data_IF_486382220908
#
_entry.id   IF_486382220908
#
_cell.length_a   1.000
_cell.length_b   1.000
_cell.length_c   1.000
_cell.angle_alpha   90.00
_cell.angle_beta   90.00
_cell.angle_gamma   90.00
#
_symmetry.space_group_name_H-M   'P 1'
#
loop_
_entity.id
_entity.type
_entity.pdbx_description
1 polymer ?
#
# COMPACT_ATOMS: atom_id res chain seq x y z
N UNK A 1 37.43 -32.90 39.42
CA UNK A 1 37.24 -31.99 38.74
C UNK A 1 37.38 -32.32 37.01
N UNK A 2 36.40 -33.14 36.84
CA UNK A 2 36.46 -34.07 35.18
C UNK A 2 35.24 -34.45 34.46
N UNK A 3 34.35 -33.62 35.28
CA UNK A 3 32.84 -33.60 34.87
C UNK A 3 32.47 -32.08 33.95
N UNK A 4 33.09 -31.34 34.72
CA UNK A 4 32.64 -29.68 34.28
C UNK A 4 33.00 -29.26 33.26
N UNK A 5 33.97 -30.19 31.80
CA UNK A 5 34.44 -29.77 30.73
C UNK A 5 33.13 -30.16 29.81
N UNK A 6 32.63 -30.78 30.07
CA UNK A 6 31.72 -31.67 28.63
C UNK A 6 30.74 -30.45 28.52
N UNK A 7 29.72 -29.84 29.68
CA UNK A 7 29.20 -28.79 29.40
C UNK A 7 29.46 -27.71 28.28
N UNK A 8 30.32 -26.94 28.74
CA UNK A 8 30.68 -26.19 28.08
C UNK A 8 31.45 -26.34 26.05
N UNK A 9 31.17 -27.52 25.84
CA UNK A 9 31.45 -27.68 24.57
C UNK A 9 30.10 -28.04 23.68
N UNK A 10 28.76 -28.20 24.85
CA UNK A 10 27.42 -27.82 23.79
C UNK A 10 27.01 -26.15 23.41
N UNK A 11 27.43 -25.64 24.38
CA UNK A 11 27.00 -24.41 24.33
C UNK A 11 27.50 -23.12 23.43
N UNK A 12 28.51 -23.83 22.28
CA UNK A 12 29.12 -22.98 21.40
C UNK A 12 28.36 -23.49 19.89
N UNK A 13 27.70 -24.25 19.65
CA UNK A 13 26.94 -24.89 18.49
C UNK A 13 25.82 -24.20 18.22
N UNK A 14 25.22 -23.40 19.29
CA UNK A 14 24.10 -23.04 18.52
C UNK A 14 24.07 -21.47 18.53
N UNK A 15 25.31 -21.18 17.08
CA UNK A 15 25.21 -19.75 16.74
C UNK A 15 24.25 -19.94 15.47
N UNK A 16 22.86 -19.43 15.16
CA UNK A 16 22.45 -20.00 14.03
C UNK A 16 23.13 -18.94 13.11
N UNK A 17 24.18 -19.62 12.58
CA UNK A 17 25.11 -19.03 11.20
C UNK A 17 23.71 -17.86 10.57
N UNK A 18 24.56 -16.84 10.64
CA UNK A 18 23.42 -15.77 9.88
C UNK A 18 23.14 -16.21 8.27
N UNK A 19 22.47 -16.90 8.17
CA UNK A 19 21.56 -16.79 6.82
C UNK A 19 20.64 -16.43 7.23
N UNK A 20 20.37 -14.97 7.00
CA UNK A 20 19.07 -14.12 7.74
C UNK A 20 18.12 -14.48 6.16
N UNK A 21 17.35 -15.37 6.17
CA UNK A 21 16.05 -15.70 5.41
C UNK A 21 15.42 -14.39 5.50
N UNK A 22 15.83 -13.67 4.29
CA UNK A 22 14.62 -12.38 4.04
C UNK A 22 13.50 -12.94 3.38
N UNK A 23 12.34 -13.64 4.69
CA UNK A 23 10.94 -13.90 4.36
C UNK A 23 10.10 -12.78 3.43
N UNK A 24 10.67 -12.73 1.93
CA UNK A 24 9.66 -12.18 1.13
C UNK A 24 8.13 -11.82 2.00
N UNK A 25 7.77 -10.64 2.47
CA UNK A 25 7.00 -10.64 2.85
C UNK A 25 5.45 -10.80 2.07
N UNK A 26 4.89 -11.16 2.23
CA UNK A 26 3.72 -11.74 1.91
C UNK A 26 2.74 -10.56 1.71
N UNK A 27 2.36 -10.26 0.64
CA UNK A 27 1.91 -9.26 0.35
C UNK A 27 0.26 -9.83 0.30
N UNK A 28 -0.20 -10.84 0.44
CA UNK A 28 -1.88 -11.10 0.77
C UNK A 28 -1.73 -10.68 2.33
N UNK A 29 -1.25 -11.47 2.72
CA UNK A 29 -1.42 -11.22 4.39
C UNK A 29 -1.18 -9.90 4.68
N UNK A 30 0.06 -8.68 4.04
CA UNK A 30 0.03 -7.46 4.40
C UNK A 30 -1.00 -6.85 3.95
N UNK A 31 -1.36 -6.92 2.26
CA UNK A 31 -2.93 -6.48 2.35
C UNK A 31 -3.55 -6.53 2.89
N UNK A 32 -4.26 -7.57 3.75
CA UNK A 32 -5.23 -8.19 4.94
C UNK A 32 -5.40 -7.23 6.21
N UNK A 33 -3.83 -7.29 6.71
CA UNK A 33 -3.29 -6.41 7.56
C UNK A 33 -3.75 -5.10 7.25
N UNK A 34 -3.31 -4.54 6.21
CA UNK A 34 -3.78 -2.51 5.92
C UNK A 34 -5.34 -3.07 5.57
N UNK A 35 -6.13 -3.50 5.43
CA UNK A 35 -7.76 -3.65 5.46
C UNK A 35 -8.00 -3.26 6.32
N UNK A 36 -7.89 -4.52 7.53
CA UNK A 36 -8.09 -4.31 8.82
C UNK A 36 -7.81 -3.47 9.59
N UNK A 37 -6.53 -2.41 9.23
CA UNK A 37 -5.86 -1.23 10.62
C UNK A 37 -6.78 0.04 9.33
N UNK A 38 -6.85 -0.20 8.33
CA UNK A 38 -8.08 1.07 7.52
C UNK A 38 -9.79 0.58 7.95
N UNK A 39 -10.00 -0.34 7.94
CA UNK A 39 -11.42 -0.75 9.07
C UNK A 39 -11.07 0.18 10.55
N UNK A 40 -10.10 -0.16 10.76
CA UNK A 40 -9.58 0.12 12.35
C UNK A 40 -9.66 1.28 12.49
N UNK A 41 -9.20 2.11 12.14
CA UNK A 41 -8.73 3.83 11.23
C UNK A 41 -9.67 4.34 10.46
N UNK A 42 -10.55 4.33 10.12
CA UNK A 42 -11.82 4.51 9.26
C UNK A 42 -12.28 6.27 9.34
N UNK A 43 -11.97 6.66 10.44
CA UNK A 43 -12.09 8.44 10.50
C UNK A 43 -10.62 8.61 10.20
N UNK A 44 -10.93 9.23 8.72
CA UNK A 44 -9.40 10.02 8.19
C UNK A 44 -9.86 11.36 8.13
N UNK A 45 -8.96 11.96 8.96
CA UNK A 45 -9.20 13.76 8.94
C UNK A 45 -9.08 14.12 7.31
N UNK A 46 -9.94 14.91 7.55
CA UNK A 46 -10.09 15.86 5.75
C UNK A 46 -10.67 15.45 4.70
N UNK A 47 -10.62 14.13 4.93
CA UNK A 47 -12.04 13.62 3.87
C UNK A 47 -13.86 13.64 3.96
N UNK A 48 -13.85 13.94 3.17
CA UNK A 48 -15.77 14.36 3.28
C UNK A 48 -16.59 13.13 4.08
N UNK A 49 -17.55 13.51 4.72
CA UNK A 49 -18.73 12.51 4.62
C UNK A 49 -18.82 11.93 3.76
N UNK A 50 -19.03 11.76 2.65
CA UNK A 50 -19.68 11.29 1.68
C UNK A 50 -18.69 10.25 0.93
N UNK A 51 -17.51 10.38 1.28
CA UNK A 51 -16.41 9.31 1.23
C UNK A 51 -15.98 8.57 2.31
N UNK A 52 -16.54 9.17 3.61
CA UNK A 52 -15.77 8.46 4.95
C UNK A 52 -15.76 6.81 4.68
N UNK A 53 -14.76 6.20 4.77
CA UNK A 53 -14.26 4.93 5.32
C UNK A 53 -15.14 4.37 6.25
N UNK A 54 -15.54 4.69 7.28
CA UNK A 54 -16.49 4.05 7.89
C UNK A 54 -17.42 3.73 7.48
N UNK A 55 -18.19 4.08 6.41
CA UNK A 55 -19.81 4.00 5.84
C UNK A 55 -19.26 2.78 5.00
N UNK A 56 -18.31 1.90 4.62
CA UNK A 56 -18.08 1.06 3.80
C UNK A 56 -18.18 -0.37 4.19
N UNK A 57 -18.71 -0.83 3.15
CA UNK A 57 -18.73 -2.10 3.52
C UNK A 57 -17.39 -2.50 3.25
N UNK A 58 -16.87 -4.20 4.59
CA UNK A 58 -15.39 -4.33 4.75
C UNK A 58 -15.11 -5.75 4.12
N UNK A 59 -16.63 -6.29 3.98
CA UNK A 59 -16.37 -8.10 3.71
C UNK A 59 -16.27 -7.76 2.32
N UNK A 60 -14.82 -7.61 1.96
CA UNK A 60 -14.26 -8.19 0.86
C UNK A 60 -13.08 -8.86 0.95
N UNK A 61 -13.03 -9.64 -0.53
CA UNK A 61 -11.88 -10.54 -0.38
C UNK A 61 -10.63 -9.68 -0.62
N UNK A 62 -9.74 -10.37 -0.10
CA UNK A 62 -8.22 -9.49 -0.54
C UNK A 62 -7.84 -9.56 -2.15
N UNK A 63 -7.11 -8.15 -2.10
CA UNK A 63 -7.39 -7.71 -3.63
C UNK A 63 -6.32 -8.98 -4.05
N UNK A 64 -6.16 -9.25 -5.39
CA UNK A 64 -4.81 -10.32 -6.24
C UNK A 64 -3.64 -9.04 -6.23
N UNK A 65 -2.66 -9.13 -5.92
CA UNK A 65 -1.49 -8.18 -6.09
C UNK A 65 -0.47 -9.46 -6.58
N UNK A 66 0.00 -8.41 -7.78
CA UNK A 66 1.49 -8.75 -8.80
C UNK A 66 2.05 -7.95 -8.65
N UNK A 67 3.35 -8.38 -8.12
CA UNK A 67 4.80 -7.81 -7.53
C UNK A 67 5.23 -7.42 -9.30
N UNK A 68 5.58 -6.65 -9.44
CA UNK A 68 6.96 -6.54 -10.93
C UNK A 68 8.07 -5.58 -10.98
N UNK A 69 9.03 -6.03 -11.85
CA UNK A 69 10.29 -5.12 -11.80
C UNK A 69 9.41 -4.03 -12.83
N UNK A 70 10.18 -2.88 -12.67
CA UNK A 70 10.20 -1.27 -13.24
C UNK A 70 9.51 -1.59 -13.98
N UNK A 71 10.29 -2.26 -15.15
CA UNK A 71 9.72 -2.33 -16.67
C UNK A 71 8.76 -2.76 -16.87
N UNK A 72 8.18 -3.93 -15.92
CA UNK A 72 6.81 -4.58 -16.53
C UNK A 72 5.80 -3.72 -16.11
N UNK A 73 5.88 -3.01 -14.90
CA UNK A 73 5.42 -2.01 -13.94
C UNK A 73 4.98 -1.04 -14.92
N UNK A 74 5.61 -0.44 -15.61
CA UNK A 74 5.77 0.88 -16.41
C UNK A 74 4.52 -0.03 -17.91
N UNK A 75 4.86 -1.05 -18.40
CA UNK A 75 4.29 -1.64 -19.42
C UNK A 75 2.78 -2.02 -19.10
N UNK A 76 2.29 -2.59 -18.22
CA UNK A 76 0.95 -3.25 -17.17
C UNK A 76 -0.05 -2.09 -17.12
N UNK A 77 1.24 -0.58 -16.51
CA UNK A 77 0.59 0.44 -16.53
C UNK A 77 -0.26 1.10 -17.70
N UNK A 78 0.83 1.05 -18.56
CA UNK A 78 0.65 1.67 -19.79
C UNK A 78 -0.64 1.11 -20.94
N UNK A 79 -0.68 -0.49 -20.55
CA UNK A 79 -1.15 -0.91 -21.44
C UNK A 79 -2.90 -0.96 -20.78
N UNK A 80 -3.28 -0.57 -19.02
CA UNK A 80 -4.68 -0.58 -18.91
C UNK A 80 -5.09 1.17 -18.87
N UNK A 81 -4.06 2.22 -19.74
CA UNK A 81 -4.32 3.73 -19.65
C UNK A 81 -4.39 4.23 -19.02
N UNK A 82 -2.98 4.06 -18.16
CA UNK A 82 -2.66 4.67 -16.49
C UNK A 82 -1.43 6.08 -17.21
N UNK A 83 -1.52 7.14 -16.52
CA UNK A 83 -1.04 8.27 -16.47
C UNK A 83 -0.49 8.81 -15.55
N UNK A 84 0.42 9.53 -14.97
CA UNK A 84 0.90 10.64 -13.86
C UNK A 84 0.89 12.12 -14.53
N UNK A 85 -0.01 12.65 -13.86
CA UNK A 85 0.27 14.05 -13.67
C UNK A 85 1.50 14.67 -13.74
N UNK A 86 1.93 15.08 -14.44
CA UNK A 86 3.27 16.27 -13.82
C UNK A 86 4.22 15.28 -13.65
N UNK A 87 4.09 13.74 -14.31
CA UNK A 87 5.39 13.36 -14.11
C UNK A 87 5.58 12.11 -14.92
N UNK A 88 7.01 11.41 -15.00
CA UNK A 88 7.01 10.37 -16.29
C UNK A 88 6.56 9.06 -15.67
N UNK A 89 5.76 8.68 -16.67
CA UNK A 89 5.33 7.15 -15.98
C UNK A 89 5.79 6.46 -15.35
N UNK A 90 7.63 6.18 -15.97
CA UNK A 90 8.24 5.30 -14.79
C UNK A 90 8.24 6.08 -13.20
N UNK A 91 7.64 6.99 -13.57
CA UNK A 91 7.63 6.88 -11.39
C UNK A 91 6.39 6.28 -11.01
N UNK A 92 5.80 5.53 -11.42
CA UNK A 92 4.31 4.41 -10.97
C UNK A 92 5.43 3.98 -9.76
N UNK A 93 4.70 3.55 -8.44
CA UNK A 93 4.86 2.39 -7.59
C UNK A 93 4.11 1.26 -7.14
N UNK A 94 2.60 1.75 -7.61
CA UNK A 94 1.31 0.44 -8.09
C UNK A 94 0.77 1.06 -8.45
N UNK A 95 -0.64 0.25 -9.39
CA UNK A 95 -1.38 1.20 -9.78
C UNK A 95 -2.35 0.16 -9.23
N UNK A 96 -3.98 0.53 -9.21
CA UNK A 96 -4.89 -0.68 -9.15
C UNK A 96 -5.99 -0.21 -10.51
N UNK A 97 -5.95 -1.43 -10.72
CA UNK A 97 -7.24 -1.60 -12.25
C UNK A 97 -8.16 -1.60 -12.02
N UNK A 98 -9.00 -0.56 -12.26
CA UNK A 98 -10.60 -0.05 -11.87
C UNK A 98 -11.46 -0.54 -13.25
N UNK A 99 -11.20 -1.27 -14.11
CA UNK A 99 -11.42 -1.45 -15.54
C UNK A 99 -11.05 -2.65 -16.39
N UNK A 100 -11.99 -3.30 -17.33
CA UNK A 100 -11.81 -4.44 -18.24
C UNK A 100 -11.28 -5.90 -17.36
N UNK A 101 -10.85 -7.03 -18.23
CA UNK A 101 -10.91 -8.58 -17.69
C UNK A 101 -10.13 -8.19 -16.29
N UNK A 102 -8.89 -7.36 -16.01
CA UNK A 102 -7.94 -7.50 -14.82
C UNK A 102 -8.54 -6.46 -13.53
N UNK A 103 -9.78 -5.90 -13.94
CA UNK A 103 -10.33 -5.28 -12.52
C UNK A 103 -10.26 -5.99 -11.46
N UNK A 104 -9.77 -5.27 -10.48
CA UNK A 104 -9.91 -5.37 -9.14
C UNK A 104 -8.27 -5.86 -8.83
N UNK A 105 -7.25 -6.18 -9.65
CA UNK A 105 -5.89 -6.27 -9.54
C UNK A 105 -5.56 -5.26 -8.94
N UNK A 106 -4.59 -5.52 -8.15
CA UNK A 106 -3.30 -4.66 -7.87
C UNK A 106 -1.83 -4.75 -8.36
N UNK A 107 -1.08 -3.88 -8.92
CA UNK A 107 0.06 -4.39 -9.74
C UNK A 107 1.38 -3.14 -8.92
N UNK A 108 2.57 -4.20 -8.52
CA UNK A 108 3.21 -3.34 -7.41
C UNK A 108 4.86 -3.27 -7.90
N UNK A 109 5.38 -2.69 -7.36
CA UNK A 109 7.02 -2.39 -7.90
C UNK A 109 7.53 -3.01 -6.96
N UNK A 110 8.54 -3.92 -7.33
CA UNK A 110 9.20 -4.72 -6.82
C UNK A 110 10.37 -4.15 -6.00
N UNK A 111 10.10 -3.80 -4.62
CA UNK A 111 10.72 -3.35 -3.53
C UNK A 111 10.41 -3.69 -2.15
N UNK A 112 11.24 -3.55 -0.81
CA UNK A 112 10.98 -3.97 0.08
C UNK A 112 10.23 -3.46 0.90
N UNK A 113 9.00 -4.19 1.20
CA UNK A 113 7.67 -4.37 1.62
C UNK A 113 7.93 -4.16 3.32
N UNK A 114 9.59 -4.87 4.00
CA UNK A 114 9.45 -4.52 5.60
C UNK A 114 9.12 -2.82 5.74
N UNK A 115 9.61 -2.19 4.73
CA UNK A 115 9.35 -0.44 5.48
C UNK A 115 8.12 -0.13 5.12
N UNK A 116 7.85 0.76 5.85
CA UNK A 116 6.77 1.58 6.25
C UNK A 116 5.89 2.22 4.28
N UNK A 117 7.13 3.06 3.79
CA UNK A 117 6.96 3.61 2.44
C UNK A 117 5.93 2.81 1.72
N UNK A 118 6.63 1.59 1.14
CA UNK A 118 6.04 0.79 0.30
C UNK A 118 4.78 0.30 0.93
N UNK A 119 4.66 0.29 2.34
CA UNK A 119 3.29 -0.15 2.60
C UNK A 119 2.25 0.83 2.30
N UNK A 120 2.90 1.86 2.65
CA UNK A 120 1.71 3.26 2.67
C UNK A 120 1.07 3.16 0.59
N UNK A 121 2.03 3.17 -0.04
CA UNK A 121 2.06 2.98 -1.42
C UNK A 121 0.78 1.52 -2.17
N UNK A 122 1.27 0.60 -1.25
CA UNK A 122 -0.06 -0.61 -1.43
C UNK A 122 -1.36 -0.23 -0.74
N UNK A 123 -1.39 0.40 0.74
CA UNK A 123 -2.64 1.07 1.56
C UNK A 123 -3.30 2.16 0.02
N UNK A 124 -2.63 3.00 -0.61
CA UNK A 124 -2.91 3.63 -1.72
C UNK A 124 -4.01 2.94 -2.25
N UNK A 125 -3.67 1.84 -3.01
CA UNK A 125 -3.91 0.49 -4.39
C UNK A 125 -5.15 0.30 -3.26
N UNK A 126 -4.82 -0.40 -2.19
CA UNK A 126 -6.06 -1.23 -1.68
C UNK A 126 -7.54 -0.14 -1.39
N UNK A 127 -7.26 1.06 -1.01
CA UNK A 127 -8.11 2.08 -0.65
C UNK A 127 -8.64 2.29 -2.00
N UNK A 128 -8.27 2.02 -3.53
CA UNK A 128 -8.63 2.19 -4.71
C UNK A 128 -9.61 1.23 -4.60
N UNK A 129 -9.30 0.15 -4.06
CA UNK A 129 -9.82 -1.04 -4.23
C UNK A 129 -11.43 -1.18 -3.49
N UNK A 130 -11.36 -0.81 -2.17
CA UNK A 130 -12.27 -1.12 -1.22
C UNK A 130 -13.01 -0.08 -2.12
N UNK A 131 -13.08 1.48 -2.37
CA UNK A 131 -13.78 2.11 -3.19
C UNK A 131 -14.57 1.41 -4.11
N UNK A 132 -13.90 0.60 -5.27
CA UNK A 132 -14.32 0.54 -6.62
C UNK A 132 -15.27 -0.53 -6.12
N UNK A 133 -14.96 -1.37 -4.91
CA UNK A 133 -15.67 -2.81 -4.63
C UNK A 133 -17.11 -2.18 -4.33
N UNK A 134 -17.12 -1.08 -3.38
CA UNK A 134 -17.99 0.25 -2.61
C UNK A 134 -19.27 0.68 -3.75
N UNK A 135 -18.71 0.60 -5.27
CA UNK A 135 -19.17 1.72 -6.01
C UNK A 135 -18.96 3.15 -6.15
N UNK A 136 -17.75 3.20 -5.68
CA UNK A 136 -17.50 5.02 -5.13
C UNK A 136 -16.49 5.38 -6.07
N UNK A 137 -15.98 4.79 -6.91
CA UNK A 137 -15.31 4.93 -8.41
C UNK A 137 -16.16 6.00 -9.21
N UNK A 138 -15.68 7.31 -9.51
CA UNK A 138 -16.23 8.17 -10.25
C UNK A 138 -15.20 8.92 -11.32
N UNK A 139 -16.38 9.29 -11.89
CA UNK A 139 -15.28 10.25 -13.26
C UNK A 139 -14.44 11.33 -12.76
N UNK A 140 -14.91 11.58 -11.67
CA UNK A 140 -14.11 12.99 -10.77
C UNK A 140 -12.84 12.39 -10.31
N UNK A 141 -11.54 12.12 -10.71
CA UNK A 141 -10.49 12.05 -9.78
C UNK A 141 -10.69 12.29 -8.85
N UNK A 142 -10.01 13.60 -8.11
CA UNK A 142 -10.21 13.67 -7.07
C UNK A 142 -11.20 13.22 -5.68
N UNK A 143 -12.43 12.96 -6.59
CA UNK A 143 -13.67 12.02 -5.23
C UNK A 143 -12.72 11.11 -4.78
N UNK A 144 -12.11 10.29 -5.50
CA UNK A 144 -11.54 9.29 -5.08
C UNK A 144 -9.96 8.79 -4.58
N UNK A 145 -9.07 10.00 -5.41
CA UNK A 145 -7.57 9.70 -5.08
C UNK A 145 -7.27 10.97 -3.87
N UNK A 146 -8.04 12.07 -3.42
CA UNK A 146 -7.91 13.24 -2.50
C UNK A 146 -8.19 11.29 -1.06
N UNK A 147 -9.44 10.88 -0.95
CA UNK A 147 -9.52 10.28 0.27
C UNK A 147 -8.12 9.27 -0.01
N UNK A 148 -8.39 8.58 -0.65
CA UNK A 148 -6.58 7.34 -0.73
C UNK A 148 -5.95 8.09 0.10
N UNK A 149 -5.25 9.23 -0.88
CA UNK A 149 -3.83 10.33 -0.18
C UNK A 149 -3.96 10.32 1.35
N UNK A 150 -5.11 10.76 1.64
CA UNK A 150 -5.63 11.40 3.05
C UNK A 150 -5.03 10.03 3.77
N UNK A 151 -5.73 8.93 3.49
CA UNK A 151 -5.78 7.71 4.34
C UNK A 151 -4.53 7.26 4.38
N UNK A 152 -3.66 7.20 3.17
CA UNK A 152 -1.98 6.61 2.99
C UNK A 152 -1.20 7.77 3.72
N UNK A 153 -1.33 8.78 3.84
CA UNK A 153 -0.76 9.71 5.35
C UNK A 153 -0.89 9.48 6.20
N UNK A 154 -2.26 9.45 7.04
CA UNK A 154 -2.53 9.00 8.05
C UNK A 154 -1.80 7.71 8.46
N UNK A 155 -1.92 6.40 7.84
CA UNK A 155 -1.24 5.31 7.80
C UNK A 155 0.31 5.56 8.34
N UNK A 156 0.61 6.42 7.54
CA UNK A 156 2.28 6.58 7.26
C UNK A 156 2.46 7.33 8.32
N UNK A 157 1.66 8.64 9.24
CA UNK A 157 1.80 9.49 10.33
C UNK A 157 1.84 8.65 11.64
N UNK A 158 0.63 7.38 11.21
CA UNK A 158 0.65 6.43 12.47
C UNK A 158 1.66 5.40 12.88
N UNK A 159 2.21 4.99 11.64
CA UNK A 159 3.70 3.97 11.77
C UNK A 159 4.69 4.54 11.80
N UNK A 160 4.92 5.90 12.20
CA UNK A 160 6.40 6.19 12.14
C UNK A 160 6.52 7.75 13.11
N UNK A 161 5.78 7.97 13.48
CA UNK A 161 5.13 9.50 14.38
C UNK A 161 5.49 10.61 13.54
N UNK A 162 6.05 10.62 12.46
CA UNK A 162 6.54 11.41 11.60
C UNK A 162 5.05 12.40 10.30
N UNK A 163 5.56 13.63 10.67
CA UNK A 163 4.43 13.83 9.42
C UNK A 163 4.28 13.37 8.03
N UNK A 164 3.38 13.69 6.94
CA UNK A 164 3.17 13.61 6.17
C UNK A 164 4.86 14.17 5.27
N UNK A 165 5.60 12.98 4.16
CA UNK A 165 7.02 13.78 3.64
C UNK A 165 6.32 14.96 2.58
N UNK A 166 7.45 15.80 1.95
CA UNK A 166 6.86 16.55 1.25
C UNK A 166 6.58 16.23 0.07
N UNK A 167 7.26 15.18 -0.26
CA UNK A 167 6.80 14.36 -1.21
C UNK A 167 5.27 13.68 -1.71
N UNK A 168 4.71 13.45 -0.60
CA UNK A 168 3.22 13.01 -0.15
C UNK A 168 2.32 14.06 -0.17
N UNK A 169 2.93 14.86 0.09
CA UNK A 169 1.71 16.44 0.54
C UNK A 169 1.64 16.68 -1.41
N UNK A 170 3.33 16.97 -1.85
CA UNK A 170 3.11 17.27 -3.32
C UNK A 170 2.50 16.33 -4.24
N UNK A 171 2.50 15.34 -4.41
CA UNK A 171 1.08 14.51 -4.54
C UNK A 171 -0.29 14.61 -4.74
N UNK A 172 -0.25 14.81 -3.39
CA UNK A 172 -1.84 15.27 -3.17
C UNK A 172 -2.41 16.60 -3.70
N UNK A 173 -1.32 17.70 -3.65
CA UNK A 173 -1.55 19.06 -4.19
C UNK A 173 -1.54 18.64 -5.83
N UNK A 174 -1.78 17.79 -6.80
CA UNK A 174 -1.87 17.59 -7.78
C UNK A 174 -3.13 17.43 -8.40
N UNK A 175 -3.88 16.65 -7.81
CA UNK A 175 -5.27 16.47 -7.99
C UNK A 175 -6.12 17.73 -7.74
N UNK A 176 -6.58 18.45 -8.52
CA UNK A 176 -7.32 19.20 -8.62
C UNK A 176 -8.43 19.50 -9.95
N UNK A 177 -9.75 19.20 -9.73
CA UNK A 177 -10.48 19.40 -10.25
C UNK A 177 -11.36 20.49 -9.47
N UNK A 178 -11.71 21.54 -10.37
CA UNK A 178 -12.46 22.67 -9.65
C UNK A 178 -13.70 21.98 -8.71
N UNK A 179 -13.71 21.50 -7.83
CA UNK A 179 -14.91 20.97 -6.99
C UNK A 179 -14.72 21.79 -5.78
N UNK A 180 -16.06 23.39 -6.07
CA UNK A 180 -16.17 23.55 -4.79
C UNK A 180 -16.82 22.85 -4.00
N UNK A 181 -16.06 22.14 -2.87
CA UNK A 181 -16.66 21.88 -1.53
C UNK A 181 -15.22 22.08 -1.02
#
# INVERSE_FOLDING_TARGET
>A
VRHILILLSILLLSFPLFGQSTKKVDLSLLAKELMLWMQANCEVPGVHPEHNFCNLNWNHPVPEITILPRKQLVKEFRKNGGNIPGRPVSAVKGFYVNRGRERFKIYMLDQNYSKVLPQADLLHEVSHYIQDKNGLLTDCPPNYEIPTYLMQIQYYKAKTGNGATAKMIKEYKRHFCNTLY
#
